data_IF_275511710031
#
_entry.id   IF_275511710031
#
_cell.length_a   1.000
_cell.length_b   1.000
_cell.length_c   1.000
_cell.angle_alpha   90.00
_cell.angle_beta   90.00
_cell.angle_gamma   90.00
#
_symmetry.space_group_name_H-M   'P 1'
#
loop_
_entity.id
_entity.type
_entity.pdbx_description
1 polymer ?
#
# COMPACT_ATOMS: atom_id res chain seq x y z
N UNK A 1 -17.65 -7.00 -10.91
CA UNK A 1 -16.56 -7.05 -10.77
C UNK A 1 -16.34 -7.13 -12.94
N UNK A 2 -15.17 -6.56 -13.24
CA UNK A 2 -14.83 -6.57 -14.36
C UNK A 2 -14.13 -8.14 -14.66
N UNK A 3 -13.82 -8.18 -16.17
CA UNK A 3 -13.87 -9.77 -16.31
C UNK A 3 -12.25 -10.13 -16.35
N UNK A 4 -11.38 -9.01 -16.03
CA UNK A 4 -10.08 -8.52 -16.08
C UNK A 4 -9.55 -9.81 -15.19
N UNK A 5 -10.13 -9.90 -13.82
CA UNK A 5 -9.21 -10.64 -12.78
C UNK A 5 -9.31 -11.95 -13.17
N UNK A 6 -9.88 -12.74 -14.01
CA UNK A 6 -9.83 -14.21 -14.38
C UNK A 6 -8.47 -14.35 -15.34
N UNK A 7 -8.43 -13.32 -15.59
CA UNK A 7 -6.64 -13.16 -16.67
C UNK A 7 -5.37 -12.72 -15.98
N UNK A 8 -5.92 -12.55 -14.94
CA UNK A 8 -4.68 -11.70 -13.75
C UNK A 8 -3.99 -12.87 -13.68
N UNK A 9 -2.40 -12.55 -13.32
CA UNK A 9 -1.61 -13.51 -12.93
C UNK A 9 -2.14 -14.18 -11.36
N UNK A 10 -2.80 -13.57 -10.91
CA UNK A 10 -3.27 -14.08 -9.44
C UNK A 10 -3.94 -15.55 -9.98
N UNK A 11 -4.27 -15.32 -11.00
CA UNK A 11 -5.80 -16.49 -11.45
C UNK A 11 -5.00 -17.45 -12.12
N UNK A 12 -4.15 -17.09 -12.78
CA UNK A 12 -3.17 -18.28 -13.81
C UNK A 12 -2.39 -18.85 -13.02
N UNK A 13 -1.91 -18.05 -11.71
CA UNK A 13 -0.31 -18.65 -11.19
C UNK A 13 -0.53 -19.56 -9.55
N UNK A 14 -2.16 -18.29 -8.83
CA UNK A 14 -1.99 -18.63 -7.43
C UNK A 14 -2.82 -19.89 -7.12
N UNK A 15 -2.48 -21.03 -5.85
CA UNK A 15 -2.96 -21.92 -5.73
C UNK A 15 -4.46 -22.32 -5.70
N UNK A 16 -5.30 -20.78 -5.17
CA UNK A 16 -6.88 -20.78 -5.49
C UNK A 16 -7.46 -20.46 -6.86
N UNK A 17 -6.32 -20.38 -8.17
CA UNK A 17 -6.48 -19.68 -8.77
C UNK A 17 -7.92 -18.44 -8.63
N UNK A 18 -7.73 -17.63 -8.30
CA UNK A 18 -8.40 -16.31 -8.31
C UNK A 18 -9.66 -17.00 -7.35
N UNK A 19 -10.27 -18.52 -7.01
CA UNK A 19 -11.32 -18.51 -6.03
C UNK A 19 -11.77 -17.90 -4.76
N UNK A 20 -12.43 -17.68 -4.04
CA UNK A 20 -12.82 -17.95 -2.89
C UNK A 20 -12.89 -19.01 -2.30
N UNK A 21 -12.33 -19.06 -1.31
CA UNK A 21 -12.69 -20.61 -0.60
C UNK A 21 -12.80 -20.68 0.67
N UNK A 22 -12.58 -19.43 1.49
CA UNK A 22 -13.48 -19.48 3.15
C UNK A 22 -13.63 -18.10 3.19
N UNK A 23 -14.72 -17.18 4.01
CA UNK A 23 -14.59 -15.72 4.67
C UNK A 23 -14.39 -15.69 5.85
N UNK A 24 -13.83 -14.57 6.40
CA UNK A 24 -12.92 -14.53 7.65
C UNK A 24 -13.58 -12.87 7.77
N UNK A 25 -13.14 -12.54 9.37
CA UNK A 25 -12.90 -11.19 9.26
C UNK A 25 -12.37 -10.76 10.88
N UNK A 26 -11.47 -9.92 10.68
CA UNK A 26 -10.64 -9.02 11.53
C UNK A 26 -11.12 -7.51 11.93
N UNK A 27 -11.83 -7.77 13.13
CA UNK A 27 -12.86 -6.55 13.77
C UNK A 27 -11.76 -6.19 14.98
N UNK A 28 -12.26 -4.56 15.31
CA UNK A 28 -11.15 -4.09 16.00
C UNK A 28 -11.00 -5.02 17.45
N UNK A 29 -12.40 -5.96 17.77
CA UNK A 29 -12.42 -6.64 19.18
C UNK A 29 -11.57 -7.65 18.97
N UNK A 30 -10.82 -8.36 17.49
CA UNK A 30 -10.48 -9.54 17.55
C UNK A 30 -8.86 -8.79 17.60
N UNK A 31 -8.65 -8.05 16.62
CA UNK A 31 -7.47 -7.39 16.62
C UNK A 31 -6.57 -7.42 17.93
N UNK A 32 -7.67 -6.50 18.70
CA UNK A 32 -7.24 -6.59 20.29
C UNK A 32 -6.10 -5.81 20.61
N UNK A 33 -4.86 -6.06 20.11
CA UNK A 33 -3.53 -4.70 20.06
C UNK A 33 -3.27 -4.67 18.91
N UNK A 34 -2.82 -3.61 18.29
CA UNK A 34 -2.73 -3.20 16.94
C UNK A 34 -0.60 -3.40 16.65
N UNK A 35 -0.33 -3.37 15.79
CA UNK A 35 1.12 -3.32 15.78
C UNK A 35 1.42 -1.85 14.91
N UNK A 36 3.37 -1.78 15.39
CA UNK A 36 3.40 -0.42 14.96
C UNK A 36 4.70 -1.01 14.04
N UNK A 37 5.27 -2.13 13.61
CA UNK A 37 6.01 -3.19 13.06
C UNK A 37 5.88 -4.23 12.54
N UNK A 38 6.07 -4.41 11.19
CA UNK A 38 6.00 -5.57 10.32
C UNK A 38 6.80 -6.43 10.59
N UNK A 39 6.54 -7.64 11.27
CA UNK A 39 8.09 -8.68 11.82
C UNK A 39 7.11 -9.79 12.08
N UNK A 40 8.18 -10.75 12.31
CA UNK A 40 6.95 -11.87 12.75
C UNK A 40 7.60 -12.79 14.00
N UNK A 41 7.33 -11.25 14.59
CA UNK A 41 7.46 -11.75 16.37
C UNK A 41 6.34 -11.30 17.14
N UNK A 42 4.85 -11.04 16.71
CA UNK A 42 3.81 -11.17 17.22
C UNK A 42 3.04 -12.62 16.40
N UNK A 43 1.96 -13.11 17.74
CA UNK A 43 1.26 -13.91 17.09
C UNK A 43 0.13 -13.91 15.82
N UNK A 44 0.07 -14.78 14.93
CA UNK A 44 -1.19 -14.14 14.13
C UNK A 44 -2.74 -14.07 14.96
N UNK A 45 -3.44 -12.90 14.83
CA UNK A 45 -4.18 -12.76 14.91
C UNK A 45 -5.36 -13.27 14.04
N UNK A 46 -4.89 -14.09 12.97
CA UNK A 46 -5.59 -14.86 11.89
C UNK A 46 -4.34 -15.50 11.37
N UNK A 47 -5.19 -17.03 11.06
CA UNK A 47 -4.60 -18.13 10.21
C UNK A 47 -4.99 -18.59 8.39
N UNK A 48 -5.16 -18.42 7.71
CA UNK A 48 -5.92 -18.48 6.48
C UNK A 48 -5.13 -19.43 5.59
N UNK A 49 -5.94 -20.29 4.51
CA UNK A 49 -5.42 -20.52 3.25
C UNK A 49 -5.36 -19.91 2.38
N UNK A 50 -4.76 -20.09 1.01
CA UNK A 50 -4.85 -19.58 0.29
C UNK A 50 -5.75 -19.15 -0.79
N UNK A 51 -6.92 -18.18 -1.70
CA UNK A 51 -7.83 -18.21 -1.62
C UNK A 51 -9.36 -17.57 -0.41
N UNK A 52 -8.52 -17.07 1.12
CA UNK A 52 -9.05 -16.78 1.70
C UNK A 52 -10.04 -15.40 1.38
N UNK A 53 -10.96 -14.85 1.58
CA UNK A 53 -11.86 -13.48 1.32
C UNK A 53 -11.56 -13.14 2.80
N UNK A 54 -11.26 -12.03 3.36
CA UNK A 54 -10.82 -11.33 4.79
C UNK A 54 -11.16 -10.02 4.39
N UNK A 55 -12.10 -9.51 5.61
CA UNK A 55 -12.97 -8.48 5.76
C UNK A 55 -12.14 -8.16 7.09
N UNK A 56 -11.50 -6.57 7.04
CA UNK A 56 -10.61 -5.68 8.61
C UNK A 56 -11.05 -4.87 8.12
N UNK A 57 -10.91 -4.43 9.81
CA UNK A 57 -11.64 -3.03 10.33
C UNK A 57 -10.39 -2.59 10.74
N UNK A 58 -9.98 -1.08 10.02
CA UNK A 58 -8.60 -0.54 10.11
C UNK A 58 -9.17 0.42 11.01
N UNK A 59 -7.81 1.30 11.59
CA UNK A 59 -8.05 2.35 12.25
C UNK A 59 -7.95 3.70 11.23
N UNK A 60 -7.68 4.97 11.26
CA UNK A 60 -6.53 5.57 10.76
C UNK A 60 -5.59 5.97 11.22
N UNK A 61 -4.63 6.66 10.84
CA UNK A 61 -3.79 6.43 10.93
C UNK A 61 -2.95 7.02 12.52
N UNK A 62 -3.89 7.65 13.12
CA UNK A 62 -3.74 7.97 14.32
C UNK A 62 -4.23 7.42 15.82
N UNK A 63 -5.02 6.37 15.19
CA UNK A 63 -6.09 5.38 16.55
C UNK A 63 -7.20 6.44 16.83
N UNK A 64 -7.45 7.37 15.74
CA UNK A 64 -9.08 8.09 16.47
C UNK A 64 -8.11 9.53 17.09
N UNK A 65 -6.90 9.37 17.88
CA UNK A 65 -6.35 10.25 18.80
C UNK A 65 -6.76 11.73 18.41
N UNK A 66 -6.40 12.19 17.08
CA UNK A 66 -7.14 13.31 16.56
C UNK A 66 -8.73 13.56 16.35
N UNK A 67 -8.87 14.39 17.27
CA UNK A 67 -10.41 14.40 17.89
C UNK A 67 -11.02 15.57 17.12
N UNK A 68 -10.38 16.20 16.95
CA UNK A 68 -10.70 18.00 16.64
C UNK A 68 -10.35 18.75 16.30
N UNK A 69 -10.55 19.92 15.02
CA UNK A 69 -9.58 20.56 14.47
C UNK A 69 -8.27 21.24 15.46
N UNK A 70 -9.03 21.59 16.85
CA UNK A 70 -7.92 22.74 17.92
C UNK A 70 -6.66 21.53 18.32
N UNK A 71 -6.96 19.83 18.34
CA UNK A 71 -5.95 19.53 18.63
C UNK A 71 -4.42 19.89 18.01
N UNK A 72 -3.23 19.67 18.63
CA UNK A 72 -1.91 19.82 18.20
C UNK A 72 -1.51 18.35 17.95
N UNK A 73 -1.23 18.05 17.25
CA UNK A 73 -0.61 16.56 16.62
C UNK A 73 0.73 16.61 17.54
N UNK A 74 1.48 17.31 17.65
CA UNK A 74 2.76 17.04 18.31
C UNK A 74 2.57 16.91 20.24
N UNK A 75 1.08 17.48 20.25
CA UNK A 75 1.04 17.46 21.88
C UNK A 75 0.70 15.91 22.22
N UNK A 76 -0.14 15.61 20.90
CA UNK A 76 -1.06 13.91 21.04
C UNK A 76 -0.33 12.80 20.48
N UNK A 77 0.28 12.86 19.37
CA UNK A 77 0.91 12.01 18.78
C UNK A 77 2.21 11.52 19.66
N UNK A 78 2.20 10.25 19.87
CA UNK A 78 3.67 9.82 19.84
C UNK A 78 4.28 9.05 18.82
N UNK A 79 5.41 9.38 18.71
CA UNK A 79 6.30 8.77 17.08
C UNK A 79 6.93 8.07 17.90
N UNK A 80 7.49 6.70 17.73
CA UNK A 80 7.14 6.29 16.13
C UNK A 80 5.77 5.68 16.08
N UNK A 81 5.10 5.34 17.43
CA UNK A 81 3.75 4.79 17.45
C UNK A 81 2.53 5.59 16.35
N UNK A 82 2.98 5.66 15.54
CA UNK A 82 1.51 5.76 14.55
C UNK A 82 1.34 4.95 13.23
N UNK A 83 0.50 4.94 12.69
CA UNK A 83 -0.01 3.83 11.84
C UNK A 83 -0.04 2.68 11.86
N UNK A 84 -1.18 2.20 12.48
CA UNK A 84 -1.92 1.46 13.44
C UNK A 84 -1.99 -0.34 12.62
N UNK A 85 -1.42 -1.30 12.67
CA UNK A 85 -1.27 -2.23 11.57
C UNK A 85 -2.35 -3.05 12.11
N UNK A 86 -2.82 -3.80 11.42
CA UNK A 86 -3.80 -4.98 11.63
C UNK A 86 -2.89 -6.39 11.39
N UNK A 87 -3.56 -7.31 11.80
CA UNK A 87 -2.39 -8.45 11.14
C UNK A 87 -1.72 -8.82 13.00
N UNK A 88 -0.78 -9.74 12.66
CA UNK A 88 0.08 -10.52 11.40
C UNK A 88 -1.48 -11.25 10.97
N UNK A 89 -1.22 -11.42 9.66
CA UNK A 89 -2.27 -12.62 9.03
C UNK A 89 -1.17 -13.69 8.90
N UNK A 90 -1.19 -15.06 9.05
CA UNK A 90 -0.51 -16.02 8.86
C UNK A 90 -0.87 -17.15 7.43
N UNK A 91 -0.47 -17.18 6.39
CA UNK A 91 -0.90 -18.10 5.21
C UNK A 91 -0.28 -18.83 5.37
N UNK A 92 -1.06 -19.91 5.16
CA UNK A 92 -0.87 -21.38 5.48
C UNK A 92 -0.37 -21.88 4.36
N UNK A 93 0.97 -22.32 4.85
CA UNK A 93 1.69 -23.09 3.85
C UNK A 93 2.94 -22.08 2.72
N UNK A 94 2.63 -20.98 2.81
CA UNK A 94 3.68 -19.68 2.10
C UNK A 94 5.27 -20.15 3.04
N UNK A 95 5.68 -20.09 1.65
CA UNK A 95 7.43 -20.35 1.96
C UNK A 95 7.99 -19.17 1.42
N UNK A 96 9.21 -18.82 2.37
CA UNK A 96 10.30 -17.65 1.61
C UNK A 96 10.51 -18.06 -0.07
N UNK A 97 10.13 -17.14 -0.68
CA UNK A 97 10.56 -17.05 -2.09
C UNK A 97 9.54 -17.18 -2.93
N UNK A 98 8.16 -17.34 -1.99
CA UNK A 98 6.63 -17.56 -3.12
C UNK A 98 6.60 -16.22 -3.41
N UNK A 99 5.46 -15.27 -3.73
CA UNK A 99 4.57 -14.60 -3.64
C UNK A 99 3.36 -14.56 -3.19
N UNK A 100 2.99 -13.74 -2.46
CA UNK A 100 1.51 -13.58 -1.88
C UNK A 100 1.20 -12.69 -2.86
N UNK A 101 -0.12 -12.47 -3.31
CA UNK A 101 -1.01 -12.15 -3.74
C UNK A 101 -2.34 -11.60 -3.33
N UNK A 102 -2.71 -10.39 -3.41
CA UNK A 102 -3.80 -9.44 -2.42
C UNK A 102 -4.61 -8.89 -3.60
N UNK A 103 -5.41 -9.27 -3.62
CA UNK A 103 -6.81 -8.45 -4.54
C UNK A 103 -7.58 -7.50 -3.29
N UNK A 104 -7.73 -6.64 -3.67
CA UNK A 104 -8.50 -5.05 -3.21
C UNK A 104 -9.60 -5.52 -3.50
N UNK A 105 -10.85 -6.30 -2.99
CA UNK A 105 -12.26 -5.87 -3.42
C UNK A 105 -12.91 -5.10 -2.77
N UNK A 106 -13.17 -4.57 -1.85
CA UNK A 106 -13.67 -3.47 -1.67
C UNK A 106 -13.19 -2.66 -0.49
N UNK A 107 -13.29 -1.14 -0.28
CA UNK A 107 -12.70 -0.53 1.15
C UNK A 107 -14.23 0.77 1.28
N UNK A 108 -14.45 0.40 2.49
CA UNK A 108 -15.89 1.78 2.59
C UNK A 108 -15.62 2.08 3.96
N UNK A 109 -15.65 3.45 4.10
CA UNK A 109 -15.30 4.39 5.36
C UNK A 109 -16.29 3.37 6.25
N UNK A 110 -15.48 3.18 7.86
CA UNK A 110 -15.91 2.46 8.60
C UNK A 110 -16.97 3.75 9.96
N UNK A 111 -17.69 3.38 10.40
CA UNK A 111 -18.42 4.24 11.46
C UNK A 111 -19.32 4.65 10.87
N UNK A 112 -20.66 5.52 11.67
CA UNK A 112 -22.09 6.10 11.32
C UNK A 112 -21.69 7.40 10.75
N UNK A 113 -21.11 8.14 11.34
CA UNK A 113 -20.45 9.50 10.04
C UNK A 113 -18.85 9.33 10.14
N UNK A 114 -18.34 8.68 8.76
CA UNK A 114 -17.17 8.08 8.72
C UNK A 114 -16.56 9.99 8.69
N UNK A 115 -15.41 9.85 9.21
CA UNK A 115 -14.29 11.29 9.19
C UNK A 115 -13.31 10.83 9.05
N UNK A 116 -12.62 11.38 7.79
CA UNK A 116 -11.28 11.62 7.49
C UNK A 116 -10.76 12.89 8.15
N UNK A 117 -9.01 12.49 8.63
CA UNK A 117 -8.27 13.42 8.81
C UNK A 117 -7.42 14.13 7.91
N UNK A 118 -7.24 15.28 7.98
CA UNK A 118 -5.66 15.15 7.55
C UNK A 118 -4.90 16.44 8.41
N UNK A 119 -3.81 16.53 8.15
CA UNK A 119 -3.17 17.44 8.96
C UNK A 119 -1.47 17.87 8.68
N UNK A 120 -1.13 19.20 9.43
CA UNK A 120 0.63 19.31 8.90
C UNK A 120 0.77 19.20 10.29
N UNK A 121 1.19 18.46 10.45
CA UNK A 121 2.50 18.29 11.53
C UNK A 121 3.75 18.38 11.54
N UNK A 122 4.15 18.98 12.57
CA UNK A 122 5.60 19.85 12.94
C UNK A 122 6.68 19.24 12.17
N UNK A 123 7.34 19.59 11.44
CA UNK A 123 8.78 19.56 10.70
C UNK A 123 8.81 18.16 10.21
N UNK A 124 7.78 17.91 9.48
CA UNK A 124 6.98 16.78 8.60
C UNK A 124 6.58 17.08 7.90
N UNK A 125 6.78 16.65 6.32
CA UNK A 125 5.88 16.40 4.87
C UNK A 125 7.18 17.10 4.03
N UNK A 126 7.50 17.26 2.88
CA UNK A 126 7.99 17.78 1.89
C UNK A 126 8.71 18.56 1.28
N UNK A 127 7.64 19.70 1.73
CA UNK A 127 8.11 21.02 1.52
C UNK A 127 8.67 21.93 2.93
N UNK A 128 9.01 20.96 4.04
CA UNK A 128 9.72 21.21 5.32
C UNK A 128 11.29 20.74 5.88
N UNK A 129 11.47 21.63 6.42
CA UNK A 129 12.79 21.31 6.92
C UNK A 129 12.51 19.69 8.12
N UNK A 130 13.53 18.68 8.40
CA UNK A 130 12.88 17.99 9.42
C UNK A 130 14.54 18.13 10.24
N UNK A 131 14.09 17.20 11.86
CA UNK A 131 15.64 17.24 12.64
C UNK A 131 16.59 17.19 11.84
N UNK A 132 16.60 16.77 11.29
CA UNK A 132 17.65 15.98 10.34
C UNK A 132 18.65 17.02 8.89
N UNK A 133 17.37 17.63 8.59
CA UNK A 133 17.76 18.81 7.41
C UNK A 133 16.94 19.92 7.80
N UNK A 134 17.06 20.71 8.75
CA UNK A 134 16.73 22.06 9.23
C UNK A 134 16.52 22.86 7.61
N UNK A 135 15.58 23.76 7.58
CA UNK A 135 15.35 24.51 7.15
C UNK A 135 16.06 26.19 7.49
N UNK A 136 16.25 26.78 6.81
CA UNK A 136 16.51 28.31 6.93
C UNK A 136 14.96 29.00 7.65
N UNK A 137 13.73 28.24 7.30
CA UNK A 137 12.66 29.33 8.05
C UNK A 137 11.99 28.32 9.46
N UNK A 138 11.22 29.17 9.86
CA UNK A 138 10.08 27.89 11.32
C UNK A 138 9.99 27.28 10.56
N UNK A 139 9.65 26.31 11.12
CA UNK A 139 8.22 25.04 11.07
C UNK A 139 7.03 25.71 10.55
N UNK A 140 6.30 24.86 9.45
CA UNK A 140 4.63 25.04 9.44
C UNK A 140 4.00 25.11 10.42
N UNK A 141 3.15 25.92 10.65
CA UNK A 141 2.02 25.50 11.66
C UNK A 141 1.66 24.26 11.73
N UNK A 142 1.34 23.64 13.01
CA UNK A 142 0.21 22.62 12.99
C UNK A 142 -1.07 22.85 12.95
N UNK A 143 -1.50 21.97 11.95
CA UNK A 143 -3.01 22.57 11.66
C UNK A 143 -3.83 20.74 11.28
N UNK A 144 -4.89 20.83 11.72
CA UNK A 144 -5.98 19.57 11.38
C UNK A 144 -6.50 20.64 10.72
N UNK A 145 -6.90 19.53 9.81
CA UNK A 145 -8.46 19.37 9.24
C UNK A 145 -9.64 18.37 9.08
N UNK A 146 -10.41 18.22 9.76
CA UNK A 146 -11.25 16.94 9.67
C UNK A 146 -12.55 17.26 8.64
N UNK A 147 -12.75 16.23 7.91
CA UNK A 147 -13.56 16.19 6.67
C UNK A 147 -14.39 15.07 7.01
N UNK A 148 -16.17 15.28 6.34
CA UNK A 148 -16.67 13.98 6.12
C UNK A 148 -16.44 13.24 4.67
N UNK A 149 -16.25 11.81 5.22
CA UNK A 149 -16.10 10.67 3.69
C UNK A 149 -17.51 10.11 3.74
N UNK A 150 -18.18 10.08 2.55
CA UNK A 150 -19.31 9.86 2.31
C UNK A 150 -19.27 9.03 0.58
N UNK A 151 -20.47 8.19 0.49
CA UNK A 151 -20.36 7.82 -1.25
C UNK A 151 -20.24 9.21 -2.26
N UNK A 152 -20.89 10.07 -1.52
CA UNK A 152 -20.75 11.25 -3.12
C UNK A 152 -19.00 11.80 -3.03
N UNK A 153 -18.03 11.25 -2.24
CA UNK A 153 -16.61 11.63 -2.21
C UNK A 153 -16.24 12.32 -0.71
N UNK A 154 -14.99 13.24 -0.69
CA UNK A 154 -14.16 13.38 0.60
C UNK A 154 -14.68 14.98 0.58
N UNK A 155 -15.83 15.37 1.73
CA UNK A 155 -15.84 16.61 1.49
C UNK A 155 -15.50 18.23 1.77
N UNK A 156 -14.03 17.98 1.20
CA UNK A 156 -13.17 18.68 1.64
C UNK A 156 -13.64 20.19 1.95
N UNK A 157 -14.67 21.15 1.31
CA UNK A 157 -15.07 22.26 1.54
C UNK A 157 -16.87 22.77 1.26
N UNK A 158 -17.23 23.59 1.58
CA UNK A 158 -18.77 23.88 0.93
C UNK A 158 -19.09 24.07 -0.50
N UNK A 159 -18.37 23.89 -0.85
CA UNK A 159 -17.88 23.91 -2.83
C UNK A 159 -16.99 22.64 -3.27
N UNK A 160 -16.54 22.01 -2.65
CA UNK A 160 -15.30 21.31 -3.07
C UNK A 160 -15.43 19.59 -2.78
N UNK A 161 -16.07 19.38 -3.17
CA UNK A 161 -16.14 17.31 -3.07
C UNK A 161 -14.71 17.08 -3.68
N UNK A 162 -14.11 16.13 -3.54
CA UNK A 162 -12.70 15.38 -3.74
C UNK A 162 -13.38 14.14 -4.29
N UNK A 163 -13.01 13.06 -5.20
CA UNK A 163 -13.47 11.86 -5.48
C UNK A 163 -13.08 10.86 -4.14
N UNK A 164 -13.98 9.77 -3.73
CA UNK A 164 -13.26 9.05 -2.86
C UNK A 164 -12.66 7.66 -3.46
N UNK A 165 -11.41 7.79 -3.74
CA UNK A 165 -10.33 7.29 -4.37
C UNK A 165 -9.31 6.17 -3.23
N UNK A 166 -10.56 5.11 -2.71
CA UNK A 166 -9.65 4.94 -1.29
C UNK A 166 -8.80 3.78 -1.90
N UNK A 167 -7.22 3.50 -1.21
CA UNK A 167 -6.51 3.25 -1.33
C UNK A 167 -5.84 2.61 0.01
N UNK A 168 -4.70 1.28 0.07
CA UNK A 168 -4.06 1.34 1.72
C UNK A 168 -3.03 1.26 1.58
N UNK A 169 -2.38 2.67 2.18
CA UNK A 169 -0.60 3.14 2.22
C UNK A 169 0.16 2.15 2.79
N UNK A 170 -0.53 1.34 3.93
CA UNK A 170 0.40 0.47 4.44
C UNK A 170 0.33 -0.83 4.40
N UNK A 171 0.76 -1.44 3.59
CA UNK A 171 0.43 -3.29 3.09
C UNK A 171 1.69 -3.78 3.34
N UNK A 172 2.37 -5.05 3.98
CA UNK A 172 3.51 -5.69 3.50
C UNK A 172 3.45 -7.06 4.55
N UNK A 173 4.48 -7.74 4.11
CA UNK A 173 4.65 -9.08 4.57
C UNK A 173 6.11 -8.41 5.39
N UNK A 174 6.45 -9.77 6.30
CA UNK A 174 7.04 -9.78 7.58
C UNK A 174 8.68 -9.90 7.14
N UNK A 175 9.28 -8.79 6.92
CA UNK A 175 11.10 -9.41 6.43
C UNK A 175 11.47 -10.67 7.05
N UNK A 176 12.88 -11.02 6.61
CA UNK A 176 13.36 -12.31 6.74
C UNK A 176 13.81 -12.26 8.65
N UNK A 177 14.18 -11.24 9.18
CA UNK A 177 14.54 -11.32 10.53
C UNK A 177 14.25 -10.48 11.00
N UNK A 178 14.37 -9.07 10.55
CA UNK A 178 13.67 -7.70 11.01
C UNK A 178 12.23 -7.49 12.21
N UNK A 179 11.76 -6.53 12.69
CA UNK A 179 10.84 -5.82 12.61
C UNK A 179 10.80 -3.91 12.46
N UNK A 180 10.44 -3.31 11.23
CA UNK A 180 10.65 -2.67 10.96
C UNK A 180 9.46 -1.77 11.19
N UNK A 181 9.59 -0.52 11.16
CA UNK A 181 8.85 0.05 11.72
C UNK A 181 7.22 0.54 10.67
N UNK A 182 6.00 0.59 10.84
CA UNK A 182 5.14 1.01 10.04
C UNK A 182 5.01 2.29 8.93
N UNK A 183 6.01 2.72 9.55
CA UNK A 183 5.95 4.06 8.64
C UNK A 183 7.27 3.97 7.23
N UNK A 184 7.79 2.82 7.29
CA UNK A 184 9.27 2.47 6.39
C UNK A 184 8.45 1.42 5.37
N UNK A 185 8.54 2.11 3.99
CA UNK A 185 8.72 1.34 3.05
C UNK A 185 9.87 0.45 2.85
N UNK A 186 9.40 -0.66 1.71
CA UNK A 186 10.99 -1.38 1.77
C UNK A 186 10.44 -2.62 0.65
N UNK A 187 11.49 -3.09 0.30
CA UNK A 187 10.85 -4.44 -0.06
C UNK A 187 10.01 -6.01 -0.31
N UNK A 188 9.68 -5.51 1.40
CA UNK A 188 8.23 -5.61 1.87
C UNK A 188 6.80 -5.47 1.58
N UNK A 189 7.04 -4.20 1.39
CA UNK A 189 5.67 -3.39 0.98
C UNK A 189 5.69 -2.68 2.41
N UNK A 190 5.20 -2.44 2.78
CA UNK A 190 4.93 -1.43 4.29
C UNK A 190 4.26 -0.12 3.92
N UNK A 191 4.87 1.59 4.56
CA UNK A 191 4.04 2.58 3.88
C UNK A 191 4.54 2.95 2.58
N UNK A 192 3.95 2.50 1.32
CA UNK A 192 4.40 2.58 0.21
C UNK A 192 3.89 3.95 -0.40
N UNK A 193 2.30 4.27 0.54
CA UNK A 193 1.69 5.15 -0.17
C UNK A 193 1.08 5.33 -1.58
N UNK A 194 1.11 4.23 -2.47
CA UNK A 194 1.37 4.50 -3.72
C UNK A 194 -0.32 4.14 -4.06
N UNK A 195 -1.03 5.04 -4.89
CA UNK A 195 -2.40 5.54 -4.95
C UNK A 195 -3.19 4.42 -5.87
N UNK A 196 -2.43 3.36 -6.53
CA UNK A 196 -2.38 2.38 -7.34
C UNK A 196 -2.87 1.03 -6.43
N UNK A 197 -2.67 0.94 -5.23
CA UNK A 197 -2.89 -0.04 -4.07
C UNK A 197 -3.98 0.22 -3.74
N UNK A 198 -5.20 -0.28 -4.63
CA UNK A 198 -6.40 0.28 -4.77
C UNK A 198 -7.82 -0.98 -4.86
N UNK A 199 -8.79 -0.73 -4.61
CA UNK A 199 -9.62 -1.31 -5.05
C UNK A 199 -10.00 -1.88 -6.02
N UNK A 200 -10.09 -3.07 -6.60
CA UNK A 200 -9.91 -3.43 -7.88
C UNK A 200 -8.79 -3.90 -8.06
N UNK A 201 -7.53 -3.48 -7.69
CA UNK A 201 -6.08 -3.98 -8.39
C UNK A 201 -5.50 -5.32 -7.20
N UNK A 202 -4.89 -5.78 -7.95
CA UNK A 202 -3.86 -6.81 -7.30
C UNK A 202 -2.73 -6.57 -6.87
N UNK A 203 -2.28 -6.57 -5.84
CA UNK A 203 -0.93 -6.19 -5.21
C UNK A 203 -0.11 -7.29 -4.65
N UNK A 204 0.96 -7.70 -5.28
CA UNK A 204 1.61 -9.10 -5.18
C UNK A 204 3.14 -8.51 -4.47
N UNK A 205 3.31 -8.84 -3.00
CA UNK A 205 4.21 -9.12 -1.90
C UNK A 205 5.66 -10.77 -1.84
N UNK A 206 6.85 -10.36 -1.90
CA UNK A 206 7.35 -11.14 -1.79
C UNK A 206 7.59 -11.64 -0.17
N UNK A 207 7.59 -12.90 -0.43
CA UNK A 207 7.23 -13.62 0.72
C UNK A 207 9.28 -13.95 1.09
N UNK A 208 9.13 -13.47 2.53
CA UNK A 208 10.68 -13.46 2.94
C UNK A 208 10.71 -14.08 4.37
N UNK A 209 9.04 -15.02 4.98
CA UNK A 209 9.60 -15.44 5.62
C UNK A 209 8.35 -16.62 5.55
N UNK A 210 8.10 -18.10 6.10
CA UNK A 210 7.44 -18.75 5.83
C UNK A 210 5.86 -18.24 6.93
N UNK A 211 5.13 -18.37 5.82
CA UNK A 211 3.65 -17.84 6.39
C UNK A 211 2.91 -16.26 6.18
N UNK A 212 4.55 -15.87 5.52
CA UNK A 212 4.26 -14.54 5.10
C UNK A 212 4.16 -13.38 6.04
N UNK A 213 3.26 -13.59 7.13
CA UNK A 213 2.94 -12.62 7.99
C UNK A 213 2.11 -11.19 7.45
N UNK A 214 1.46 -11.41 6.96
CA UNK A 214 0.57 -9.94 6.11
C UNK A 214 0.17 -9.07 6.85
N UNK A 215 0.45 -7.90 7.30
CA UNK A 215 -0.16 -6.94 7.60
C UNK A 215 -0.43 -5.51 6.64
N UNK A 216 -1.98 -4.81 7.20
CA UNK A 216 -2.56 -3.92 6.38
C UNK A 216 -3.21 -3.25 7.63
N UNK A 217 -2.83 -1.69 7.18
CA UNK A 217 -3.43 -0.58 7.41
C UNK A 217 -3.64 0.90 7.16
N UNK A 218 -3.47 1.80 7.54
CA UNK A 218 -3.07 3.06 6.86
C UNK A 218 -4.08 3.47 6.16
N UNK A 219 -5.55 3.12 5.91
CA UNK A 219 -6.42 3.50 4.60
C UNK A 219 -6.38 5.00 4.43
N UNK A 220 -5.95 5.41 3.16
CA UNK A 220 -7.15 6.77 2.60
C UNK A 220 -7.81 6.89 1.72
N UNK A 221 -8.42 7.98 1.64
CA UNK A 221 -9.71 8.39 1.45
C UNK A 221 -9.68 8.73 0.04
N UNK A 222 -8.54 9.47 0.23
CA UNK A 222 -7.66 10.55 -1.05
C UNK A 222 -6.03 10.79 -0.86
N UNK A 223 -5.50 10.41 -1.51
CA UNK A 223 -4.18 11.48 -2.31
C UNK A 223 -3.79 11.90 -2.92
N UNK A 224 -3.08 12.67 -3.17
CA UNK A 224 -2.27 13.31 -4.32
C UNK A 224 -0.88 12.47 -4.36
N UNK A 225 -0.49 12.53 -5.53
CA UNK A 225 1.13 12.00 -5.68
C UNK A 225 2.18 12.63 -5.18
N UNK A 226 3.14 11.91 -4.21
CA UNK A 226 4.02 11.80 -3.29
C UNK A 226 3.15 12.31 -1.83
N UNK A 227 2.12 12.39 -1.38
CA UNK A 227 1.42 12.40 0.22
C UNK A 227 2.41 14.16 0.38
N UNK A 228 2.06 15.18 -0.11
CA UNK A 228 2.95 16.66 0.22
C UNK A 228 3.29 17.01 1.54
N UNK A 229 1.87 17.11 2.32
CA UNK A 229 2.07 17.40 3.29
C UNK A 229 2.40 16.67 4.38
N UNK A 230 3.17 14.77 4.56
CA UNK A 230 2.99 13.87 4.93
C UNK A 230 2.01 13.05 5.59
N UNK A 231 0.36 13.58 5.54
CA UNK A 231 -0.39 12.97 6.22
C UNK A 231 -1.61 12.91 4.49
N UNK A 232 -2.34 12.05 4.28
CA UNK A 232 -3.39 12.09 3.02
C UNK A 232 -4.49 12.59 4.28
N UNK A 233 -5.38 12.16 3.05
CA UNK A 233 -6.91 11.81 3.89
C UNK A 233 -7.12 10.87 4.73
N UNK A 234 -6.58 10.42 6.12
CA UNK A 234 -6.75 9.46 6.89
C UNK A 234 -7.90 9.01 7.29
N UNK A 235 -8.53 8.28 7.35
CA UNK A 235 -9.89 7.27 7.80
C UNK A 235 -10.08 5.50 7.78
N UNK A 236 -10.79 5.54 9.17
CA UNK A 236 -10.85 4.24 9.16
C UNK A 236 -11.96 3.32 7.86
N UNK A 237 -11.73 1.88 7.77
CA UNK A 237 -12.16 1.79 6.69
C UNK A 237 -12.52 0.10 7.31
N UNK A 238 -13.93 -0.20 6.21
CA UNK A 238 -13.87 -1.94 6.47
C UNK A 238 -13.12 -2.51 5.01
N UNK A 239 -12.20 -3.04 4.88
CA UNK A 239 -11.90 -3.16 3.59
C UNK A 239 -11.88 -5.11 3.57
N UNK A 240 -12.14 -5.61 2.41
CA UNK A 240 -12.41 -6.77 2.06
C UNK A 240 -11.33 -6.67 0.85
N UNK A 241 -10.18 -7.51 1.62
CA UNK A 241 -9.06 -8.49 0.44
C UNK A 241 -9.19 -10.32 0.44
N UNK A 242 -8.69 -10.52 -0.84
CA UNK A 242 -8.51 -11.41 -1.13
C UNK A 242 -7.07 -12.36 -0.59
N UNK A 243 -6.73 -12.94 -0.40
CA UNK A 243 -5.52 -13.40 -0.43
C UNK A 243 -5.04 -15.11 -1.16
N UNK A 244 -3.78 -14.82 -2.02
CA UNK A 244 -3.57 -16.04 -2.56
C UNK A 244 -1.99 -16.15 -2.85
N UNK A 245 -1.72 -17.89 -3.26
CA UNK A 245 -0.54 -18.02 -2.87
C UNK A 245 -0.05 -17.83 -4.26
N UNK A 246 1.46 -17.67 -4.76
CA UNK A 246 1.89 -17.82 -5.39
C UNK A 246 3.17 -18.64 -5.78
N UNK A 247 3.60 -20.12 -5.66
CA UNK A 247 4.68 -20.74 -5.60
C UNK A 247 5.91 -20.85 -6.40
N UNK A 248 7.18 -20.20 -5.45
CA UNK A 248 8.26 -20.36 -6.81
C UNK A 248 8.04 -19.03 -7.71
N UNK A 249 7.18 -18.10 -7.55
CA UNK A 249 7.28 -17.04 -8.19
C UNK A 249 8.07 -15.57 -7.51
N UNK A 250 9.28 -15.84 -7.26
CA UNK A 250 9.47 -14.95 -6.19
C UNK A 250 9.92 -13.22 -7.14
N UNK A 251 9.76 -12.84 -6.71
CA UNK A 251 9.73 -11.34 -7.14
C UNK A 251 10.84 -10.44 -5.81
N UNK A 252 11.46 -9.35 -6.10
CA UNK A 252 12.24 -8.67 -5.30
C UNK A 252 11.63 -7.11 -4.78
N UNK A 253 10.44 -6.65 -4.98
CA UNK A 253 9.72 -5.43 -5.11
C UNK A 253 8.59 -5.57 -5.08
N UNK A 254 7.71 -4.66 -4.35
CA UNK A 254 6.20 -5.34 -4.65
C UNK A 254 5.50 -4.80 -6.01
N UNK A 255 4.37 -5.46 -5.80
CA UNK A 255 3.78 -5.10 -7.80
C UNK A 255 2.42 -5.38 -7.90
N UNK A 256 1.81 -4.09 -8.85
CA UNK A 256 0.46 -4.15 -8.53
C UNK A 256 0.49 -4.34 -10.29
N UNK A 257 -1.04 -5.14 -10.45
CA UNK A 257 -1.44 -5.41 -11.45
C UNK A 257 -2.91 -5.12 -11.55
N UNK A 258 -3.23 -4.24 -12.04
CA UNK A 258 -4.69 -3.52 -12.39
C UNK A 258 -5.07 -3.88 -14.23
N UNK A 259 -6.58 -3.45 -14.12
CA UNK A 259 -7.10 -3.86 -15.74
C UNK A 259 -6.27 -3.40 -16.53
N UNK A 260 -5.70 -1.91 -16.73
CA UNK A 260 -4.85 -1.48 -17.54
C UNK A 260 -3.96 -1.21 -17.19
N UNK A 261 -2.77 -2.08 -16.60
CA UNK A 261 -1.10 -1.63 -16.79
C UNK A 261 -0.87 -2.78 -15.48
N UNK A 262 -0.07 -2.82 -15.56
CA UNK A 262 1.57 -3.74 -14.97
C UNK A 262 2.45 -2.08 -14.12
N UNK A 263 2.67 -2.44 -12.75
CA UNK A 263 3.64 -1.81 -12.25
C UNK A 263 4.24 -2.56 -10.87
N UNK A 264 5.55 -2.25 -11.35
CA UNK A 264 6.92 -2.62 -9.86
C UNK A 264 6.76 -1.38 -9.16
N UNK A 265 7.15 -1.18 -7.80
CA UNK A 265 7.11 -0.29 -6.93
C UNK A 265 8.80 -0.43 -6.26
N UNK A 266 9.19 0.60 -6.19
CA UNK A 266 10.77 0.82 -5.91
C UNK A 266 10.44 1.93 -4.71
N UNK A 267 11.00 1.39 -3.38
CA UNK A 267 11.36 2.31 -2.39
C UNK A 267 13.01 2.67 -2.25
N UNK A 268 13.23 3.90 -2.10
CA UNK A 268 14.77 4.24 -1.26
C UNK A 268 14.76 5.64 -1.57
N UNK A 269 16.07 6.14 -0.83
CA UNK A 269 16.69 7.42 -0.47
C UNK A 269 17.78 7.67 -1.49
N UNK A 270 18.81 8.12 -2.40
CA UNK A 270 17.25 9.45 -3.03
C UNK A 270 16.14 9.22 -4.20
N UNK A 271 15.42 9.83 -4.01
CA UNK A 271 14.38 9.07 -4.93
C UNK A 271 14.60 8.70 -6.37
N UNK A 272 15.66 8.94 -7.10
CA UNK A 272 15.88 8.56 -8.14
C UNK A 272 16.10 7.12 -8.09
N UNK A 273 16.47 6.29 -6.91
CA UNK A 273 17.42 5.39 -6.85
C UNK A 273 15.83 4.65 -6.40
N UNK A 274 14.84 4.85 -6.18
CA UNK A 274 13.51 4.77 -5.67
C UNK A 274 13.08 3.88 -7.45
N UNK A 275 13.08 5.05 -7.86
CA UNK A 275 12.85 5.21 -9.56
C UNK A 275 13.52 3.93 -10.20
N UNK A 276 14.74 3.74 -10.21
CA UNK A 276 15.75 2.92 -10.72
C UNK A 276 15.19 1.78 -10.11
N UNK A 277 15.16 1.56 -9.08
CA UNK A 277 14.35 0.02 -8.26
C UNK A 277 13.27 -0.49 -9.14
N UNK A 278 11.99 0.62 -8.93
CA UNK A 278 10.92 0.48 -9.95
C UNK A 278 11.19 -0.12 -11.44
N UNK A 279 11.63 0.33 -12.25
CA UNK A 279 12.69 0.17 -13.98
C UNK A 279 13.04 -1.06 -13.49
N UNK A 280 13.65 -1.47 -12.72
CA UNK A 280 15.27 -2.55 -12.88
C UNK A 280 13.82 -4.02 -12.51
N UNK A 281 13.22 -3.72 -11.44
CA UNK A 281 12.11 -4.78 -11.57
C UNK A 281 11.15 -5.06 -12.55
N UNK A 282 10.96 -4.18 -12.67
CA UNK A 282 9.49 -4.32 -14.54
C UNK A 282 10.05 -4.41 -15.50
N UNK A 283 11.65 -4.03 -15.64
CA UNK A 283 11.98 -4.92 -16.98
C UNK A 283 12.32 -6.68 -16.62
N UNK A 284 12.73 -6.65 -15.30
CA UNK A 284 12.68 -8.53 -15.11
C UNK A 284 11.51 -8.61 -14.95
N UNK A 285 10.61 -8.37 -14.84
CA UNK A 285 9.27 -8.88 -15.23
C UNK A 285 8.95 -9.08 -16.36
N UNK A 286 9.03 -8.15 -17.13
CA UNK A 286 9.21 -8.15 -18.60
C UNK A 286 9.96 -9.43 -18.66
N UNK A 287 10.74 -9.47 -18.74
CA UNK A 287 11.67 -10.77 -19.39
C UNK A 287 11.21 -12.03 -18.70
N UNK A 288 10.38 -11.63 -17.39
CA UNK A 288 10.61 -13.68 -16.72
C UNK A 288 9.52 -13.76 -17.47
N UNK A 289 8.38 -13.13 -17.50
CA UNK A 289 6.98 -13.42 -17.80
C UNK A 289 6.36 -13.44 -19.04
N UNK A 290 7.31 -12.42 -19.35
CA UNK A 290 6.91 -11.76 -20.84
C UNK A 290 7.95 -12.38 -22.06
N UNK A 291 8.47 -12.52 -22.10
CA UNK A 291 10.17 -13.17 -22.64
C UNK A 291 10.34 -12.07 -23.59
N UNK A 292 10.14 -10.79 -23.54
CA UNK A 292 11.45 -9.74 -23.49
C UNK A 292 12.53 -9.84 -23.76
N UNK A 293 13.69 -9.50 -24.02
CA UNK A 293 15.11 -9.12 -24.10
C UNK A 293 15.17 -8.20 -22.95
N UNK A 294 16.20 -7.73 -22.22
CA UNK A 294 16.18 -7.06 -21.28
C UNK A 294 16.50 -6.10 -21.61
N UNK A 295 17.21 -5.20 -22.85
CA UNK A 295 17.76 -4.38 -23.90
C UNK A 295 16.33 -3.68 -24.35
N UNK A 296 15.41 -4.32 -25.25
CA UNK A 296 14.34 -4.08 -25.63
C UNK A 296 13.30 -3.83 -24.86
N UNK A 297 13.11 -4.12 -23.77
CA UNK A 297 12.10 -3.41 -22.34
C UNK A 297 12.65 -2.40 -22.16
N UNK A 298 13.67 -2.12 -22.30
CA UNK A 298 14.11 -1.13 -21.51
C UNK A 298 14.12 0.22 -22.58
N UNK A 299 14.43 -0.06 -24.04
CA UNK A 299 13.96 0.83 -24.75
C UNK A 299 12.76 1.10 -24.56
N UNK A 300 11.91 0.30 -24.97
CA UNK A 300 10.29 0.63 -24.59
C UNK A 300 9.80 1.21 -23.87
N UNK A 301 9.99 0.70 -22.51
CA UNK A 301 10.13 1.66 -21.15
C UNK A 301 10.77 3.32 -21.24
N UNK A 302 11.66 3.21 -21.84
CA UNK A 302 11.99 4.74 -22.12
C UNK A 302 10.76 5.33 -23.22
N UNK A 303 9.90 5.10 -24.07
CA UNK A 303 9.08 5.79 -24.42
C UNK A 303 7.67 5.87 -24.05
N UNK A 304 7.68 4.50 -23.33
CA UNK A 304 5.80 4.64 -23.20
C UNK A 304 5.58 4.56 -21.29
N UNK A 305 6.96 4.11 -20.69
CA UNK A 305 6.50 3.94 -19.50
C UNK A 305 6.11 5.19 -18.51
N UNK A 306 5.52 5.04 -17.68
CA UNK A 306 4.96 5.98 -16.60
C UNK A 306 5.58 5.38 -15.32
N UNK A 307 5.78 6.52 -14.44
CA UNK A 307 6.35 7.31 -13.23
C UNK A 307 4.96 7.55 -12.02
N UNK A 308 4.91 6.80 -11.03
CA UNK A 308 4.00 7.30 -9.77
C UNK A 308 4.85 7.75 -8.74
N UNK A 309 5.06 8.92 -8.44
CA UNK A 309 5.30 8.91 -6.88
C UNK A 309 4.15 9.09 -6.03
N UNK A 310 4.59 8.25 -4.92
CA UNK A 310 3.69 7.20 -4.06
C UNK A 310 3.94 8.69 -2.79
N UNK A 311 5.54 8.39 -2.49
CA UNK A 311 5.37 9.35 -1.28
C UNK A 311 6.40 10.09 -1.56
N UNK A 312 6.71 11.23 -1.02
CA UNK A 312 8.72 12.05 -0.88
C UNK A 312 8.73 12.08 0.78
N UNK A 313 7.75 11.81 1.84
CA UNK A 313 7.97 11.99 3.27
C UNK A 313 8.42 11.27 4.13
N UNK A 314 8.58 9.69 3.81
CA UNK A 314 8.76 8.81 4.50
C UNK A 314 9.98 8.87 4.68
N UNK A 315 10.74 7.67 5.81
CA UNK A 315 12.33 7.35 5.72
C UNK A 315 12.91 6.65 4.66
N UNK A 316 12.34 6.03 3.44
CA UNK A 316 12.02 6.06 2.00
C UNK A 316 11.26 6.53 1.42
N UNK A 317 11.75 7.05 0.07
CA UNK A 317 10.20 7.03 -1.02
C UNK A 317 9.88 5.91 -1.64
N UNK A 318 8.70 6.12 -2.37
CA UNK A 318 8.16 5.03 -2.83
C UNK A 318 7.99 5.53 -3.97
N UNK A 319 8.64 4.85 -5.45
CA UNK A 319 8.28 5.10 -7.06
C UNK A 319 7.32 3.73 -7.49
N UNK A 320 6.19 4.19 -8.32
CA UNK A 320 5.87 2.80 -9.19
C UNK A 320 6.40 3.09 -10.31
N UNK A 321 6.95 2.49 -11.06
CA UNK A 321 7.18 2.31 -12.55
C UNK A 321 6.58 1.47 -13.43
N UNK A 322 5.65 1.73 -14.51
CA UNK A 322 4.43 1.04 -15.06
C UNK A 322 4.23 0.83 -16.57
N UNK A 323 3.96 0.04 -16.83
CA UNK A 323 3.39 -0.18 -18.48
C UNK A 323 1.70 -0.52 -18.98
N UNK A 324 1.72 -0.14 -19.84
CA UNK A 324 -0.02 -0.25 -19.69
C UNK A 324 -0.68 -1.55 -20.57
N UNK A 325 -1.07 -2.67 -20.16
CA UNK A 325 -1.41 -3.87 -20.44
C UNK A 325 -0.95 -4.28 -22.12
N UNK A 326 -1.81 -3.06 -22.67
CA UNK A 326 -2.44 -3.25 -24.08
C UNK A 326 -1.00 -2.89 -25.13
N UNK A 327 -0.14 -2.16 -24.63
CA UNK A 327 1.19 -1.58 -24.87
C UNK A 327 2.54 -2.93 -25.15
N UNK A 328 2.26 -3.27 -23.80
CA UNK A 328 3.13 -4.62 -23.34
C UNK A 328 2.84 -6.06 -24.19
N UNK A 329 1.91 -6.40 -24.65
CA UNK A 329 1.28 -7.45 -24.58
C UNK A 329 1.20 -7.18 -26.54
N UNK A 330 0.79 -6.15 -26.99
CA UNK A 330 0.98 -6.07 -28.65
C UNK A 330 2.44 -5.88 -28.84
N UNK A 331 3.50 -5.37 -28.06
CA UNK A 331 5.05 -5.75 -28.10
C UNK A 331 5.52 -7.31 -28.64
N UNK A 332 4.61 -8.09 -27.92
CA UNK A 332 5.25 -9.50 -28.07
C UNK A 332 4.82 -10.29 -29.24
N UNK A 333 3.88 -9.28 -29.88
CA UNK A 333 3.43 -10.19 -31.35
C UNK A 333 4.25 -9.95 -32.58
N UNK A 334 5.03 -9.24 -32.28
CA UNK A 334 6.33 -8.32 -33.52
C UNK A 334 7.41 -9.83 -33.18
#
# INVERSE_FOLDING_TARGET
MSNWLSDSIMAKKGEANGKENSSHSITEDSQGKYHYVLGAYAEPVLTVDPGALISVETHDAFEGKIEKETDKPSEILNVPYLNPQNGPIFINGARKGDTLAVYIKSMKPRGEQPVGTTCLISEFGGLVGTKDTAMLNDPLPEIVKKVVVDEKGVHWSKNLILPYQPFIGTIGTSPEIEAITSLQPDYYGGNMDVPDVAVGNVIYLPVNKDGAYLYLGDCHAAQGDGELCGVAIEHPTVTEIQVDLIRNWKIENPRVESEKFFMSIGSGRPMEDAVRRAYRDLIFWMEKDWGYDKLEAYFLLTQCGKVRLGNMVDPKYSMGASIDKETLLKGLNN
#
